data_IF_232248217223
#
_entry.id   IF_232248217223
#
_cell.length_a   1.000
_cell.length_b   1.000
_cell.length_c   1.000
_cell.angle_alpha   90.00
_cell.angle_beta   90.00
_cell.angle_gamma   90.00
#
_symmetry.space_group_name_H-M   'P 1'
#
loop_
_entity.id
_entity.type
_entity.pdbx_description
1 polymer ?
#
# COMPACT_ATOMS: atom_id res chain seq x y z
N UNK A 1 6.57 -29.61 -27.54
CA UNK A 1 5.47 -29.06 -26.53
C UNK A 1 6.48 -27.59 -25.86
N UNK A 2 6.97 -26.74 -27.11
CA UNK A 2 7.88 -25.91 -26.53
C UNK A 2 7.23 -24.46 -25.62
N UNK A 3 7.29 -24.55 -24.33
CA UNK A 3 6.39 -23.30 -23.83
C UNK A 3 7.36 -21.79 -24.18
N UNK A 4 6.86 -21.24 -24.57
CA UNK A 4 7.43 -20.07 -25.44
C UNK A 4 7.30 -18.83 -23.93
N UNK A 5 8.41 -18.52 -23.52
CA UNK A 5 8.77 -17.56 -22.15
C UNK A 5 8.71 -16.47 -22.69
N UNK A 6 7.42 -15.93 -23.39
CA UNK A 6 6.87 -13.86 -23.33
C UNK A 6 8.43 -13.70 -22.69
N UNK A 7 9.37 -12.76 -23.47
CA UNK A 7 9.99 -11.86 -22.96
C UNK A 7 9.31 -10.78 -22.26
N UNK A 8 9.33 -10.67 -21.03
CA UNK A 8 9.08 -9.16 -20.46
C UNK A 8 9.53 -8.07 -20.95
N UNK A 9 9.02 -7.01 -21.26
CA UNK A 9 9.22 -5.66 -21.54
C UNK A 9 10.24 -5.23 -20.98
N UNK A 10 11.49 -3.90 -21.22
CA UNK A 10 11.91 -3.65 -20.32
C UNK A 10 10.97 -3.03 -19.10
N UNK A 11 10.24 -2.23 -19.38
CA UNK A 11 9.53 -1.27 -18.26
C UNK A 11 8.68 -2.57 -17.53
N UNK A 12 8.24 -3.52 -17.69
CA UNK A 12 7.75 -4.59 -17.28
C UNK A 12 8.66 -5.60 -15.86
N UNK A 13 9.99 -5.43 -16.84
CA UNK A 13 10.94 -6.08 -15.89
C UNK A 13 11.36 -5.39 -15.11
N UNK A 14 11.25 -3.76 -15.30
CA UNK A 14 11.92 -2.79 -14.09
C UNK A 14 10.74 -2.68 -13.48
N UNK A 15 9.27 -2.56 -13.14
CA UNK A 15 8.22 -3.00 -12.37
C UNK A 15 7.88 -4.15 -11.80
N UNK A 16 8.43 -5.11 -12.39
CA UNK A 16 8.48 -6.49 -11.24
C UNK A 16 9.81 -6.69 -10.14
N UNK A 17 10.66 -6.13 -11.06
CA UNK A 17 11.50 -5.78 -9.78
C UNK A 17 12.04 -5.26 -8.59
N UNK A 18 10.84 -3.88 -9.02
CA UNK A 18 10.82 -2.98 -7.78
C UNK A 18 9.32 -3.52 -6.46
N UNK A 19 8.31 -3.87 -7.51
CA UNK A 19 7.37 -5.01 -6.64
C UNK A 19 8.09 -5.77 -6.08
N UNK A 20 8.70 -6.59 -6.06
CA UNK A 20 9.70 -7.44 -5.44
C UNK A 20 10.53 -6.86 -4.56
N UNK A 21 11.23 -5.94 -4.69
CA UNK A 21 12.24 -4.56 -3.57
C UNK A 21 11.10 -3.73 -2.56
N UNK A 22 10.03 -4.07 -2.99
CA UNK A 22 8.78 -2.91 -2.42
C UNK A 22 8.22 -4.14 -0.96
N UNK A 23 8.13 -5.51 -1.71
CA UNK A 23 7.24 -6.47 -0.96
C UNK A 23 8.34 -7.13 0.24
N UNK A 24 9.87 -6.84 -0.21
CA UNK A 24 10.39 -7.68 1.25
C UNK A 24 11.10 -6.17 1.96
N UNK A 25 10.99 -5.29 1.59
CA UNK A 25 10.74 -4.04 2.27
C UNK A 25 9.80 -3.86 3.37
N UNK A 26 8.50 -4.27 2.76
CA UNK A 26 7.01 -4.21 3.66
C UNK A 26 7.20 -5.42 4.69
N UNK A 27 7.57 -6.61 4.27
CA UNK A 27 7.30 -7.31 5.13
C UNK A 27 8.50 -7.48 6.38
N UNK A 28 9.70 -7.12 5.69
CA UNK A 28 10.67 -6.97 7.25
C UNK A 28 11.62 -5.87 6.87
N UNK A 29 12.41 -5.53 8.04
CA UNK A 29 13.34 -4.44 7.79
C UNK A 29 14.91 -5.40 7.00
N UNK A 30 15.11 -4.92 6.11
CA UNK A 30 16.29 -5.08 5.25
C UNK A 30 16.67 -4.23 4.72
N UNK A 31 18.59 -4.76 4.29
CA UNK A 31 19.27 -4.42 3.72
C UNK A 31 19.34 -4.52 2.36
N UNK A 32 19.83 -3.00 1.69
CA UNK A 32 20.27 -3.29 0.01
C UNK A 32 20.93 -4.84 -0.18
N UNK A 33 21.74 -5.47 0.38
CA UNK A 33 22.45 -6.10 0.58
C UNK A 33 21.42 -7.48 0.68
N UNK A 34 20.85 -7.55 1.40
CA UNK A 34 19.52 -8.63 1.90
C UNK A 34 18.46 -8.99 0.54
N UNK A 35 18.16 -7.55 0.09
CA UNK A 35 17.43 -7.71 -0.50
C UNK A 35 18.06 -8.14 -2.10
N UNK A 36 19.45 -8.24 -2.54
CA UNK A 36 20.06 -8.61 -3.87
C UNK A 36 19.91 -9.81 -3.55
N UNK A 37 20.71 -10.27 -2.38
CA UNK A 37 20.71 -11.78 -1.84
C UNK A 37 19.64 -12.84 -1.90
N UNK A 38 18.39 -12.04 -1.85
CA UNK A 38 16.85 -12.91 -1.79
C UNK A 38 16.28 -12.58 -3.29
N UNK A 39 16.55 -12.01 -3.90
CA UNK A 39 15.52 -11.77 -4.95
C UNK A 39 16.38 -12.46 -6.46
N UNK A 40 17.73 -12.29 -5.99
CA UNK A 40 18.98 -12.91 -6.88
C UNK A 40 18.68 -11.50 -7.83
N UNK A 41 18.71 -10.31 -7.68
CA UNK A 41 19.03 -9.40 -8.25
C UNK A 41 20.38 -9.22 -8.11
N UNK A 42 20.87 -8.40 -9.21
CA UNK A 42 22.17 -7.33 -9.51
C UNK A 42 22.20 -6.52 -8.10
N UNK A 43 23.68 -6.03 -7.77
CA UNK A 43 23.24 -5.57 -6.26
C UNK A 43 23.19 -3.82 -7.20
N UNK A 44 23.26 -3.52 -8.53
CA UNK A 44 23.13 -2.53 -9.11
C UNK A 44 21.52 -1.89 -8.84
N UNK A 45 20.78 -2.99 -9.89
CA UNK A 45 19.26 -3.55 -9.80
C UNK A 45 18.62 -3.10 -8.58
N UNK A 46 19.23 -3.48 -7.47
CA UNK A 46 18.35 -3.89 -6.32
C UNK A 46 18.82 -2.56 -5.49
N UNK A 47 19.70 -1.76 -6.03
CA UNK A 47 20.02 0.16 -5.12
C UNK A 47 19.88 0.92 -6.00
N UNK A 48 19.35 0.36 -7.56
CA UNK A 48 18.23 1.32 -8.51
C UNK A 48 16.96 1.32 -7.80
N UNK A 49 16.65 0.16 -7.62
CA UNK A 49 14.95 0.14 -7.54
C UNK A 49 15.16 0.44 -5.94
N UNK A 50 15.77 0.19 -5.00
CA UNK A 50 15.48 0.86 -3.78
C UNK A 50 15.46 2.55 -4.13
N UNK A 51 16.42 3.31 -4.67
CA UNK A 51 16.70 4.69 -4.63
C UNK A 51 15.27 5.35 -5.38
N UNK A 52 14.77 4.69 -6.23
CA UNK A 52 13.23 5.15 -7.10
C UNK A 52 12.16 5.60 -6.56
N UNK A 53 12.13 4.01 -5.29
CA UNK A 53 11.52 3.86 -3.81
C UNK A 53 11.37 4.98 -2.88
N UNK A 54 12.72 5.23 -2.70
CA UNK A 54 13.29 6.50 -1.57
C UNK A 54 12.87 7.79 -2.45
N UNK A 55 13.10 7.89 -3.81
CA UNK A 55 12.59 9.25 -4.27
C UNK A 55 10.90 9.73 -4.50
N UNK A 56 10.07 8.50 -4.16
CA UNK A 56 8.86 8.53 -4.19
C UNK A 56 8.09 8.48 -3.01
N UNK A 57 9.08 8.43 -1.90
CA UNK A 57 8.62 8.72 -0.07
C UNK A 57 8.16 7.43 0.22
N UNK A 58 8.16 6.44 -0.83
CA UNK A 58 7.68 5.25 0.25
C UNK A 58 9.00 4.67 0.60
N UNK A 59 10.03 4.79 0.78
CA UNK A 59 11.00 3.60 1.71
C UNK A 59 11.95 5.08 2.31
N UNK A 60 12.16 4.79 3.31
CA UNK A 60 13.31 5.50 4.23
C UNK A 60 14.41 4.96 4.90
N UNK A 61 15.28 5.10 5.21
CA UNK A 61 16.49 4.58 5.53
C UNK A 61 16.17 4.59 7.09
N UNK A 62 16.13 3.57 7.64
CA UNK A 62 16.19 3.00 9.48
C UNK A 62 17.38 2.76 9.86
N UNK A 63 17.95 3.19 9.37
CA UNK A 63 19.35 3.35 10.56
C UNK A 63 20.35 1.81 10.93
N UNK A 64 21.54 1.92 11.58
CA UNK A 64 21.89 0.82 11.76
C UNK A 64 21.48 -0.74 12.47
N UNK A 65 21.18 -1.54 11.30
CA UNK A 65 20.57 -3.22 12.09
C UNK A 65 22.03 -3.72 12.77
N UNK A 66 21.39 -4.95 13.77
CA UNK A 66 22.41 -5.73 14.02
C UNK A 66 23.83 -6.14 13.67
N UNK A 67 24.82 -5.80 14.43
CA UNK A 67 26.12 -6.58 13.36
C UNK A 67 27.05 -7.14 13.86
N UNK A 68 27.13 -8.74 13.17
CA UNK A 68 27.93 -9.45 13.51
C UNK A 68 29.47 -9.80 13.58
N UNK A 69 29.73 -8.73 13.27
CA UNK A 69 30.81 -8.42 12.55
C UNK A 69 31.01 -7.81 10.98
N UNK A 70 31.81 -6.22 11.11
CA UNK A 70 32.12 -5.39 9.59
C UNK A 70 31.22 -4.52 9.90
N UNK A 71 30.74 -3.65 9.28
CA UNK A 71 30.47 -2.07 8.72
C UNK A 71 28.74 -2.59 9.13
N UNK A 72 27.89 -2.06 10.03
CA UNK A 72 26.79 -2.30 10.34
C UNK A 72 25.73 -1.83 8.86
N UNK A 73 24.98 -3.18 8.37
CA UNK A 73 23.85 -2.82 7.36
C UNK A 73 22.99 -1.62 8.00
N UNK A 74 22.36 -0.50 6.62
CA UNK A 74 21.45 -0.01 6.88
C UNK A 74 20.35 -0.60 6.63
N UNK A 75 19.33 -0.73 7.24
CA UNK A 75 18.35 -1.16 7.41
C UNK A 75 17.27 -0.08 6.39
N UNK A 76 15.84 -0.85 5.71
CA UNK A 76 15.36 0.13 5.06
C UNK A 76 13.75 -0.52 5.32
N UNK A 77 13.12 0.85 5.61
CA UNK A 77 11.45 0.72 5.99
C UNK A 77 10.55 1.28 5.17
N UNK A 78 9.26 0.99 5.41
CA UNK A 78 8.29 1.72 4.84
C UNK A 78 7.52 2.78 5.49
N UNK A 79 7.75 3.92 4.74
CA UNK A 79 6.87 5.11 5.64
C UNK A 79 5.56 4.92 5.60
N UNK A 80 4.84 4.36 6.78
CA UNK A 80 3.92 3.52 6.69
C UNK A 80 2.50 5.11 6.02
N UNK A 81 2.52 5.79 6.53
CA UNK A 81 1.59 7.21 5.78
C UNK A 81 1.79 8.00 4.80
N UNK A 82 2.97 7.45 4.00
CA UNK A 82 3.61 7.87 2.24
C UNK A 82 1.80 7.65 1.67
N UNK A 83 1.41 7.17 1.49
CA UNK A 83 0.34 6.54 1.03
C UNK A 83 -0.92 6.53 1.89
N UNK A 84 -1.97 6.65 1.01
CA UNK A 84 -3.53 5.72 2.13
C UNK A 84 -4.77 5.13 1.18
N UNK A 85 -4.92 4.57 1.47
CA UNK A 85 -6.25 3.49 0.88
C UNK A 85 -7.31 4.08 1.60
N UNK A 86 -8.40 3.93 0.10
CA UNK A 86 -9.53 4.57 1.41
C UNK A 86 -10.46 2.90 0.81
N UNK A 87 -11.27 2.27 1.53
CA UNK A 87 -11.78 1.20 1.71
C UNK A 87 -13.42 1.67 1.78
N UNK A 88 -14.55 1.20 1.23
CA UNK A 88 -15.89 1.51 1.62
C UNK A 88 -16.39 0.06 1.40
N UNK A 89 -17.23 -0.15 2.37
CA UNK A 89 -17.99 -1.05 2.47
C UNK A 89 -19.23 -0.18 2.14
N UNK A 90 -20.25 -1.14 1.31
CA UNK A 90 -22.34 -0.98 1.51
C UNK A 90 -22.33 -2.04 2.13
N UNK A 91 -22.83 -1.76 2.99
CA UNK A 91 -24.08 -2.82 3.99
C UNK A 91 -24.99 -2.44 4.30
N UNK A 92 -26.57 -3.49 3.96
CA UNK A 92 -27.88 -2.92 4.16
C UNK A 92 -28.21 -1.59 4.32
N UNK A 93 -28.18 -0.86 5.20
CA UNK A 93 -28.54 0.18 5.33
C UNK A 93 -27.96 0.95 6.04
N UNK A 94 -26.76 1.26 5.55
CA UNK A 94 -25.11 1.85 6.26
C UNK A 94 -24.10 1.89 4.64
N UNK A 95 -23.73 2.98 4.92
CA UNK A 95 -22.29 3.34 3.99
C UNK A 95 -21.06 3.78 5.10
N UNK A 96 -19.95 2.20 5.27
CA UNK A 96 -18.79 2.61 6.01
C UNK A 96 -17.89 3.14 4.45
N UNK A 97 -16.74 4.60 5.64
CA UNK A 97 -15.93 4.49 4.72
C UNK A 97 -14.93 4.71 5.74
N UNK A 98 -13.46 4.21 5.33
CA UNK A 98 -12.20 3.96 6.16
C UNK A 98 -11.08 4.71 5.12
N UNK A 99 -10.09 5.42 5.40
CA UNK A 99 -8.59 5.37 5.59
C UNK A 99 -7.60 4.79 6.10
N UNK A 100 -7.12 4.44 5.31
CA UNK A 100 -5.91 3.00 5.72
C UNK A 100 -4.44 3.93 5.47
N UNK A 101 -4.09 3.46 6.18
CA UNK A 101 -2.30 3.78 5.65
C UNK A 101 -1.39 2.33 4.91
N UNK A 102 -0.30 2.37 4.53
CA UNK A 102 0.37 1.53 3.62
C UNK A 102 0.48 0.14 4.89
N UNK A 103 0.31 0.26 6.21
CA UNK A 103 0.20 -0.99 6.60
C UNK A 103 -1.03 -1.65 7.05
N UNK A 104 -2.20 -0.95 6.29
CA UNK A 104 -3.44 -2.00 6.30
C UNK A 104 -4.23 -0.97 7.99
N UNK A 105 -3.13 -0.23 8.85
CA UNK A 105 -4.11 0.97 9.67
C UNK A 105 -4.79 1.62 9.52
N UNK A 106 -6.21 1.43 9.67
CA UNK A 106 -7.39 2.79 9.92
C UNK A 106 -6.77 4.02 10.37
N UNK A 107 -6.47 5.11 9.81
CA UNK A 107 -5.96 6.08 10.33
C UNK A 107 -7.47 7.07 10.56
N UNK A 108 -8.51 7.00 9.69
CA UNK A 108 -9.97 7.55 9.64
C UNK A 108 -11.23 6.61 9.46
N UNK A 109 -12.33 6.95 10.05
CA UNK A 109 -13.64 5.90 9.61
C UNK A 109 -14.96 6.62 9.88
N UNK A 110 -15.88 6.48 8.89
CA UNK A 110 -17.15 7.44 9.06
C UNK A 110 -17.85 6.25 8.56
N UNK A 111 -19.29 6.27 9.36
CA UNK A 111 -20.06 5.72 9.02
C UNK A 111 -21.24 6.41 8.85
N UNK A 112 -22.16 6.48 7.16
CA UNK A 112 -23.39 6.96 7.74
C UNK A 112 -24.40 6.05 7.39
N UNK A 113 -25.64 6.66 7.62
CA UNK A 113 -26.82 5.63 7.31
C UNK A 113 -27.00 6.16 5.67
N UNK A 114 -27.60 5.41 4.96
CA UNK A 114 -27.85 4.99 3.47
C UNK A 114 -29.51 5.69 3.41
N UNK A 115 -29.54 6.77 2.79
CA UNK A 115 -30.81 7.50 2.18
C UNK A 115 -31.81 5.91 1.84
N UNK A 116 -32.53 6.05 2.79
CA UNK A 116 -33.80 5.26 1.75
C UNK A 116 -34.19 5.81 0.68
N UNK A 117 -34.39 5.02 -0.45
CA UNK A 117 -35.23 5.40 -1.65
C UNK A 117 -36.58 5.35 -1.26
N UNK A 118 -37.10 6.47 -0.34
CA UNK A 118 -38.38 6.60 -0.05
C UNK A 118 -38.96 8.40 -0.23
N UNK A 119 -38.68 8.16 -1.51
CA UNK A 119 -39.61 9.16 -2.31
C UNK A 119 -40.93 8.69 -1.82
N UNK A 120 -41.53 9.42 -1.25
CA UNK A 120 -42.74 8.67 -0.29
C UNK A 120 -43.74 9.60 0.36
N UNK A 121 -44.46 10.66 -0.36
CA UNK A 121 -45.29 11.23 -0.09
C UNK A 121 -45.82 11.25 1.75
N UNK A 122 -45.90 12.48 2.73
CA UNK A 122 -46.71 11.90 3.37
C UNK A 122 -46.61 13.68 4.30
N UNK A 123 -47.33 14.68 3.57
CA UNK A 123 -47.67 15.85 4.12
C UNK A 123 -49.71 16.54 3.97
N UNK A 124 -50.12 15.70 3.41
CA UNK A 124 -51.91 16.26 3.37
C UNK A 124 -52.19 15.99 4.72
N UNK A 125 -52.32 17.29 5.29
CA UNK A 125 -52.40 16.87 6.81
C UNK A 125 -52.90 18.41 7.63
N UNK A 126 -54.38 19.25 6.71
CA UNK A 126 -54.35 20.77 7.11
C UNK A 126 -55.95 19.83 7.00
N UNK A 127 -56.38 20.07 8.79
CA UNK A 127 -57.75 19.71 9.57
C UNK A 127 -57.61 19.54 11.00
N UNK A 128 -57.66 20.63 11.28
CA UNK A 128 -58.61 21.20 12.47
C UNK A 128 -57.72 23.20 12.84
N UNK A 129 -59.05 23.71 12.48
CA UNK A 129 -60.35 24.05 13.22
C UNK A 129 -59.51 24.58 14.34
N UNK A 130 -59.67 25.89 14.66
CA UNK A 130 -60.25 27.01 15.52
C UNK A 130 -60.26 28.86 15.38
#
# INVERSE_FOLDING_TARGET
MQRSVRKLTQDQTKLHNRQLVLRMIYESAVSRADIARATGLTRTTASQAVAELMEEGLVVDGGQGPSAGGKPPRLLHIVDDARHAIGVDVSGYEVRGSVFDLRGRVVHHLSLPMPSASGGAAGSGNGDAA
#
